data_IF_063612686391
#
_entry.id   IF_063612686391
#
_cell.length_a   1.000
_cell.length_b   1.000
_cell.length_c   1.000
_cell.angle_alpha   90.00
_cell.angle_beta   90.00
_cell.angle_gamma   90.00
#
_symmetry.space_group_name_H-M   'P 1'
#
loop_
_entity.id
_entity.type
_entity.pdbx_description
1 polymer ?
#
# COMPACT_ATOMS: atom_id res chain seq x y z
N UNK A 1 47.44 39.60 -52.36
CA UNK A 1 48.01 38.16 -51.48
C UNK A 1 46.79 37.47 -50.97
N UNK A 2 45.84 36.45 -51.64
CA UNK A 2 44.88 35.96 -51.48
C UNK A 2 44.74 35.14 -50.19
N UNK A 3 44.21 35.28 -48.89
CA UNK A 3 44.31 34.58 -48.27
C UNK A 3 42.55 33.13 -48.63
N UNK A 4 43.29 31.90 -48.55
CA UNK A 4 41.94 31.16 -49.11
C UNK A 4 41.48 30.96 -47.81
N UNK A 5 39.99 31.04 -47.56
CA UNK A 5 39.65 30.40 -47.12
C UNK A 5 39.41 28.89 -46.74
N UNK A 6 40.33 28.63 -45.76
CA UNK A 6 39.74 26.48 -45.74
C UNK A 6 38.77 26.34 -44.88
N UNK A 7 37.36 26.05 -45.53
CA UNK A 7 36.23 25.33 -44.87
C UNK A 7 36.62 24.00 -44.38
N UNK A 8 37.05 24.20 -43.43
CA UNK A 8 37.04 23.49 -42.38
C UNK A 8 35.97 22.40 -42.21
N UNK A 9 35.09 21.57 -43.10
CA UNK A 9 33.75 20.73 -42.55
C UNK A 9 34.08 19.71 -41.59
N UNK A 10 33.86 20.39 -40.25
CA UNK A 10 33.92 19.29 -39.22
C UNK A 10 32.67 18.93 -38.81
N UNK A 11 32.76 18.05 -39.67
CA UNK A 11 31.71 16.77 -39.59
C UNK A 11 31.81 16.13 -38.26
N UNK A 12 30.62 16.90 -37.25
CA UNK A 12 30.58 16.35 -35.84
C UNK A 12 29.99 14.95 -36.12
N UNK A 13 30.90 14.09 -36.13
CA UNK A 13 30.21 12.34 -36.23
C UNK A 13 29.64 12.71 -34.99
N UNK A 14 28.10 12.88 -34.74
CA UNK A 14 27.23 12.06 -33.45
C UNK A 14 27.40 11.36 -33.12
N UNK A 15 27.77 10.37 -32.49
CA UNK A 15 28.25 9.00 -32.02
C UNK A 15 26.61 9.49 -31.26
N UNK A 16 25.98 8.84 -32.31
CA UNK A 16 24.46 8.53 -31.95
C UNK A 16 25.17 7.30 -31.08
N UNK A 17 25.13 6.95 -29.92
CA UNK A 17 25.02 5.69 -28.86
C UNK A 17 24.08 5.34 -29.00
N UNK A 18 23.79 4.01 -30.20
CA UNK A 18 22.84 3.38 -30.43
C UNK A 18 22.66 2.43 -29.30
N UNK A 19 21.47 2.48 -28.70
CA UNK A 19 21.24 1.82 -27.51
C UNK A 19 20.74 0.81 -28.79
N UNK A 20 21.43 -0.49 -28.46
CA UNK A 20 21.40 -1.61 -29.61
C UNK A 20 20.09 -2.45 -29.48
N UNK A 21 18.98 -1.77 -29.63
CA UNK A 21 18.03 -2.91 -29.41
C UNK A 21 17.90 -3.98 -29.95
N UNK A 22 17.21 -5.12 -29.49
CA UNK A 22 17.16 -6.63 -30.04
C UNK A 22 16.09 -6.50 -30.94
N UNK A 23 16.42 -7.03 -31.81
CA UNK A 23 15.90 -7.26 -33.60
C UNK A 23 14.93 -8.57 -33.06
N UNK A 24 13.47 -8.15 -33.43
CA UNK A 24 12.43 -9.54 -33.10
C UNK A 24 12.58 -10.55 -34.10
N UNK A 25 13.03 -11.40 -33.26
CA UNK A 25 12.91 -12.99 -33.98
C UNK A 25 12.04 -12.90 -35.34
N UNK A 26 12.52 -13.30 -36.74
CA UNK A 26 11.80 -13.40 -38.17
C UNK A 26 11.30 -14.94 -38.04
N UNK A 27 11.44 -15.92 -37.20
CA UNK A 27 10.88 -17.28 -37.47
C UNK A 27 9.80 -17.63 -36.15
N UNK A 28 9.41 -16.89 -35.35
CA UNK A 28 8.48 -16.85 -33.52
C UNK A 28 7.12 -18.07 -34.32
N UNK A 29 7.38 -18.93 -33.11
CA UNK A 29 6.26 -19.83 -33.36
C UNK A 29 5.03 -19.08 -32.56
N UNK A 30 4.15 -18.90 -32.99
CA UNK A 30 2.59 -18.23 -32.43
C UNK A 30 2.25 -19.14 -30.80
N UNK A 31 1.99 -18.61 -29.86
CA UNK A 31 1.70 -19.32 -28.82
C UNK A 31 -0.05 -18.16 -28.78
N UNK A 32 -1.29 -19.18 -28.65
CA UNK A 32 -2.66 -18.52 -28.50
C UNK A 32 -3.03 -17.98 -27.29
N UNK A 33 -1.56 -18.10 -25.86
CA UNK A 33 -1.99 -17.46 -24.64
C UNK A 33 -0.84 -16.65 -24.44
N UNK A 34 -1.54 -15.16 -23.42
CA UNK A 34 -0.78 -14.23 -22.41
C UNK A 34 0.64 -15.35 -22.28
N UNK A 35 1.96 -14.46 -22.70
CA UNK A 35 3.33 -14.58 -21.41
C UNK A 35 2.60 -14.15 -20.09
N UNK A 36 3.77 -15.25 -19.56
CA UNK A 36 3.70 -14.92 -17.95
C UNK A 36 5.28 -14.27 -17.57
N UNK A 37 4.69 -13.31 -17.15
CA UNK A 37 5.70 -12.37 -16.95
C UNK A 37 5.72 -11.76 -15.30
N UNK A 38 6.74 -10.95 -14.77
CA UNK A 38 7.00 -10.63 -13.29
C UNK A 38 7.57 -9.65 -13.85
N UNK A 39 7.19 -8.47 -12.55
CA UNK A 39 5.38 -8.34 -12.26
C UNK A 39 4.75 -8.87 -13.89
N UNK A 40 3.52 -8.78 -13.25
CA UNK A 40 2.17 -9.16 -14.57
C UNK A 40 1.84 -7.66 -14.71
N UNK A 41 1.88 -6.99 -15.68
CA UNK A 41 1.61 -5.71 -16.67
C UNK A 41 1.03 -6.29 -17.88
N UNK A 42 -0.55 -7.25 -17.82
CA UNK A 42 -0.73 -7.45 -19.00
C UNK A 42 -1.97 -6.89 -18.54
N UNK A 43 -2.89 -6.07 -19.21
CA UNK A 43 -4.45 -5.23 -19.84
C UNK A 43 -4.10 -4.02 -18.26
N UNK A 44 -3.14 -3.47 -17.56
CA UNK A 44 -3.19 -3.18 -16.68
C UNK A 44 -3.06 -1.40 -17.01
N UNK A 45 -3.61 -0.47 -16.15
CA UNK A 45 -3.68 0.93 -16.56
C UNK A 45 -2.78 1.04 -15.59
N UNK A 46 -1.99 2.33 -16.01
CA UNK A 46 -0.38 3.11 -15.32
C UNK A 46 -0.95 4.55 -15.35
N UNK A 47 -0.59 5.00 -14.41
CA UNK A 47 -0.50 6.37 -14.73
C UNK A 47 0.63 7.21 -15.61
N UNK A 48 -0.18 8.85 -15.54
CA UNK A 48 0.97 9.46 -16.84
C UNK A 48 2.35 9.48 -16.29
N UNK A 49 2.94 9.83 -14.93
CA UNK A 49 4.27 9.43 -14.17
C UNK A 49 5.18 8.89 -14.13
N UNK A 50 4.59 7.31 -13.55
CA UNK A 50 5.09 5.93 -13.35
C UNK A 50 6.74 5.64 -13.90
N UNK A 51 7.30 5.07 -13.35
CA UNK A 51 8.65 5.03 -13.50
C UNK A 51 8.67 3.31 -14.72
N UNK A 52 9.78 3.30 -15.51
CA UNK A 52 9.97 2.10 -16.26
C UNK A 52 9.19 0.82 -15.45
N UNK A 53 8.20 0.03 -16.43
CA UNK A 53 7.76 -1.12 -16.37
C UNK A 53 8.43 -2.18 -16.66
N UNK A 54 9.56 -2.35 -15.85
CA UNK A 54 10.66 -3.33 -16.12
C UNK A 54 9.99 -4.95 -16.04
N UNK A 55 10.28 -5.77 -16.46
CA UNK A 55 9.59 -7.13 -16.19
C UNK A 55 10.47 -8.51 -16.79
N UNK A 56 10.38 -9.66 -15.70
CA UNK A 56 11.53 -10.69 -16.48
C UNK A 56 10.30 -11.84 -16.90
N UNK A 57 10.84 -12.48 -18.22
CA UNK A 57 9.87 -13.54 -18.60
C UNK A 57 9.63 -14.99 -18.16
N UNK A 58 8.92 -15.29 -17.39
CA UNK A 58 8.70 -16.60 -16.93
C UNK A 58 8.50 -18.06 -17.66
N UNK A 59 8.90 -18.47 -18.68
CA UNK A 59 8.51 -19.10 -19.19
C UNK A 59 9.70 -20.15 -19.46
N UNK A 60 10.21 -20.17 -18.71
CA UNK A 60 11.61 -21.42 -18.60
C UNK A 60 12.64 -20.94 -19.95
N UNK A 61 12.70 -19.57 -20.29
CA UNK A 61 12.98 -19.35 -21.79
C UNK A 61 14.79 -19.07 -21.45
N UNK A 62 15.62 -18.70 -22.41
CA UNK A 62 17.24 -18.27 -22.31
C UNK A 62 17.32 -16.96 -22.69
N UNK A 63 16.15 -16.54 -23.28
CA UNK A 63 16.37 -15.31 -23.90
C UNK A 63 14.65 -14.56 -24.42
N UNK A 64 14.61 -13.60 -24.19
CA UNK A 64 13.12 -12.95 -24.29
C UNK A 64 13.55 -11.28 -24.94
N UNK A 65 13.01 -11.28 -25.95
CA UNK A 65 12.34 -9.66 -26.47
C UNK A 65 10.74 -9.17 -26.12
N UNK A 66 11.09 -7.71 -25.99
CA UNK A 66 9.89 -7.61 -25.93
C UNK A 66 9.91 -6.47 -27.05
N UNK A 67 8.50 -6.28 -28.04
CA UNK A 67 8.52 -4.70 -28.71
C UNK A 67 7.37 -3.84 -27.64
N UNK A 68 7.42 -2.76 -28.12
CA UNK A 68 6.79 -1.87 -27.58
C UNK A 68 6.14 -0.89 -28.46
N UNK A 69 5.00 -0.54 -29.23
CA UNK A 69 4.50 -0.42 -29.96
C UNK A 69 3.45 1.36 -29.43
N UNK A 70 3.71 2.15 -29.67
CA UNK A 70 3.00 3.01 -29.21
C UNK A 70 2.24 4.32 -30.17
N UNK A 71 1.82 5.62 -29.83
CA UNK A 71 1.23 6.52 -30.74
C UNK A 71 3.17 7.44 -31.24
N UNK A 72 3.30 6.63 -32.58
CA UNK A 72 4.92 7.57 -33.30
C UNK A 72 5.83 6.94 -32.94
N UNK A 73 5.94 5.44 -33.18
CA UNK A 73 6.83 4.13 -33.05
C UNK A 73 6.94 3.25 -32.28
N UNK A 74 7.86 2.45 -32.24
CA UNK A 74 8.33 1.41 -31.53
C UNK A 74 9.19 0.91 -31.39
N UNK A 75 9.73 0.35 -30.31
CA UNK A 75 11.13 -0.16 -29.78
C UNK A 75 11.15 -1.41 -29.00
N UNK A 76 12.36 -1.62 -29.13
CA UNK A 76 12.37 -3.21 -28.85
C UNK A 76 13.41 -3.71 -27.80
N UNK A 77 13.16 -4.34 -26.27
CA UNK A 77 14.17 -4.33 -25.24
C UNK A 77 14.00 -5.62 -24.76
N UNK A 78 15.16 -5.84 -24.64
CA UNK A 78 15.33 -7.35 -24.20
C UNK A 78 17.02 -7.70 -23.62
N UNK A 79 17.37 -8.39 -22.16
CA UNK A 79 18.65 -8.87 -21.87
C UNK A 79 18.46 -10.02 -21.32
N UNK A 80 19.02 -11.46 -21.90
CA UNK A 80 18.80 -12.25 -21.69
C UNK A 80 17.26 -13.12 -21.28
N UNK A 81 16.16 -13.22 -20.33
CA UNK A 81 14.99 -13.07 -19.67
C UNK A 81 14.42 -11.63 -19.50
N UNK A 82 15.38 -10.92 -19.36
CA UNK A 82 14.41 -9.72 -18.27
C UNK A 82 14.26 -8.68 -19.91
N UNK A 83 13.34 -7.80 -19.63
CA UNK A 83 13.09 -6.55 -20.24
C UNK A 83 13.18 -5.57 -19.73
N UNK A 84 14.21 -4.89 -20.02
CA UNK A 84 14.65 -3.57 -19.06
C UNK A 84 14.49 -2.23 -20.05
N UNK A 85 13.67 -1.59 -19.60
CA UNK A 85 13.16 -0.16 -20.59
C UNK A 85 14.18 1.06 -19.83
N UNK A 86 14.64 1.60 -21.00
CA UNK A 86 15.89 2.35 -20.62
C UNK A 86 15.27 4.11 -20.63
N UNK A 87 15.96 4.57 -20.59
CA UNK A 87 15.86 6.30 -20.79
C UNK A 87 14.49 6.74 -21.94
N UNK A 88 14.07 6.28 -23.05
CA UNK A 88 13.18 6.29 -23.97
C UNK A 88 11.73 5.50 -23.42
N UNK A 89 12.01 5.57 -21.80
CA UNK A 89 9.94 5.35 -21.26
C UNK A 89 9.66 6.53 -21.14
N UNK A 90 10.19 7.57 -20.84
CA UNK A 90 9.29 9.07 -21.20
C UNK A 90 8.75 9.09 -22.27
N UNK A 91 9.56 9.37 -23.27
CA UNK A 91 8.77 9.29 -24.54
C UNK A 91 8.04 8.24 -24.82
N UNK A 92 7.95 6.91 -24.88
CA UNK A 92 7.01 6.09 -24.86
C UNK A 92 5.43 6.35 -24.35
N UNK A 93 5.92 6.48 -22.76
CA UNK A 93 4.57 7.23 -21.58
C UNK A 93 4.11 8.25 -22.29
N UNK A 94 5.08 9.05 -22.57
CA UNK A 94 4.22 10.43 -22.58
C UNK A 94 3.48 10.10 -24.16
N UNK A 95 3.65 10.05 -25.21
CA UNK A 95 3.24 9.83 -26.45
C UNK A 95 1.77 9.05 -26.36
N UNK A 96 1.90 7.61 -25.38
CA UNK A 96 0.69 6.38 -25.17
C UNK A 96 -0.58 7.56 -23.77
N UNK A 97 0.09 8.53 -23.07
CA UNK A 97 -0.78 9.11 -22.43
C UNK A 97 -2.32 9.51 -22.70
N UNK A 98 -3.31 8.90 -21.94
CA UNK A 98 -4.67 8.41 -22.55
C UNK A 98 -4.92 7.46 -23.35
N UNK A 99 -4.38 6.91 -23.81
CA UNK A 99 -3.79 5.69 -24.68
C UNK A 99 -3.09 4.66 -24.10
N UNK A 100 -2.85 3.75 -25.12
CA UNK A 100 -1.77 2.27 -24.57
C UNK A 100 -0.72 2.55 -25.21
N UNK A 101 -0.12 1.13 -24.57
CA UNK A 101 0.91 0.64 -25.34
C UNK A 101 1.20 -0.63 -25.64
N UNK A 102 1.07 -1.11 -26.47
CA UNK A 102 0.93 -2.56 -27.37
C UNK A 102 1.97 -3.00 -27.31
N UNK A 103 2.95 -4.67 -26.20
CA UNK A 103 3.44 -5.10 -26.09
C UNK A 103 3.20 -6.83 -26.93
N UNK A 104 4.26 -6.74 -27.61
CA UNK A 104 4.37 -8.08 -27.88
C UNK A 104 5.51 -8.38 -27.33
N UNK A 105 5.10 -10.20 -26.65
CA UNK A 105 6.81 -10.59 -26.10
C UNK A 105 6.87 -11.81 -26.68
N UNK A 106 8.42 -11.86 -27.26
CA UNK A 106 9.10 -13.14 -27.95
C UNK A 106 10.04 -13.78 -26.76
N UNK A 107 10.12 -15.44 -26.71
CA UNK A 107 11.02 -15.83 -25.77
C UNK A 107 11.41 -17.15 -26.44
N UNK A 108 12.66 -17.38 -26.14
CA UNK A 108 13.30 -18.16 -26.54
C UNK A 108 13.74 -19.73 -25.66
N UNK A 109 12.15 -20.43 -26.04
CA UNK A 109 12.25 -21.95 -25.27
C UNK A 109 12.54 -23.21 -25.96
N UNK A 110 13.45 -23.84 -25.82
CA UNK A 110 14.34 -25.39 -25.84
C UNK A 110 14.69 -24.69 -27.47
N UNK A 111 15.68 -23.74 -27.44
CA UNK A 111 15.92 -23.65 -28.79
C UNK A 111 14.99 -22.76 -29.85
N UNK A 112 13.70 -23.06 -29.77
CA UNK A 112 12.57 -22.26 -30.61
C UNK A 112 12.34 -21.00 -30.18
N UNK A 113 11.95 -20.28 -30.98
CA UNK A 113 11.48 -18.87 -30.52
C UNK A 113 10.00 -18.86 -30.52
N UNK A 114 9.07 -18.63 -29.56
CA UNK A 114 7.84 -18.27 -29.34
C UNK A 114 7.44 -16.83 -29.55
N UNK A 115 6.44 -16.67 -29.81
CA UNK A 115 5.80 -15.00 -29.78
C UNK A 115 4.39 -15.23 -29.30
N UNK A 116 4.16 -14.81 -28.15
CA UNK A 116 2.93 -14.87 -27.30
C UNK A 116 1.92 -13.71 -28.20
N UNK A 117 0.90 -14.11 -27.50
CA UNK A 117 -0.30 -13.29 -27.95
C UNK A 117 -0.19 -11.77 -26.93
N UNK A 118 -0.58 -10.69 -28.07
CA UNK A 118 -0.11 -9.31 -27.65
C UNK A 118 -0.76 -8.86 -26.57
N UNK A 119 -0.70 -7.67 -25.43
CA UNK A 119 -1.29 -7.56 -24.62
C UNK A 119 -0.85 -5.62 -24.85
N UNK A 120 -2.10 -5.15 -23.92
CA UNK A 120 -1.96 -3.66 -23.48
C UNK A 120 -1.57 -3.20 -22.16
N UNK A 121 -1.01 -1.94 -22.37
CA UNK A 121 -0.02 -1.47 -20.71
C UNK A 121 -1.38 0.12 -21.24
N UNK A 122 -2.27 0.64 -20.54
CA UNK A 122 -3.12 1.77 -20.94
C UNK A 122 -1.84 2.91 -19.98
N UNK A 123 -2.10 3.34 -20.54
CA UNK A 123 -1.44 5.04 -19.41
C UNK A 123 -2.88 6.04 -19.30
N UNK A 124 -3.08 6.49 -18.32
CA UNK A 124 -3.89 7.29 -17.80
C UNK A 124 -3.25 8.69 -18.26
N UNK A 125 -4.40 9.72 -17.96
CA UNK A 125 -4.54 11.00 -18.16
C UNK A 125 -3.56 12.01 -16.97
N UNK A 126 -3.99 11.00 -15.77
CA UNK A 126 -3.47 11.48 -14.72
C UNK A 126 -2.57 10.76 -13.89
N UNK A 127 -1.65 12.05 -13.56
CA UNK A 127 -1.00 11.33 -12.64
C UNK A 127 -0.70 11.28 -11.08
N UNK A 128 0.22 10.21 -10.50
CA UNK A 128 0.34 10.03 -9.20
C UNK A 128 1.12 11.05 -8.64
N UNK A 129 0.80 10.77 -7.21
CA UNK A 129 2.00 11.39 -6.07
C UNK A 129 3.18 10.86 -6.53
N UNK A 130 4.54 11.35 -6.39
CA UNK A 130 5.97 10.65 -7.07
C UNK A 130 6.58 9.88 -5.91
N UNK A 131 5.69 9.65 -4.66
CA UNK A 131 6.55 8.89 -3.65
C UNK A 131 5.69 8.22 -2.59
N UNK A 132 5.88 6.77 -2.49
CA UNK A 132 4.94 6.52 -1.61
C UNK A 132 6.22 5.86 -0.52
N UNK A 133 5.38 5.97 0.86
CA UNK A 133 5.81 5.00 1.81
C UNK A 133 5.80 4.16 2.44
N UNK A 134 6.33 2.86 3.26
CA UNK A 134 6.46 2.16 3.45
C UNK A 134 7.20 1.34 4.52
N UNK A 135 6.51 0.31 5.50
CA UNK A 135 7.21 -0.37 6.19
C UNK A 135 7.95 -1.55 5.74
N UNK A 136 9.08 -2.04 5.25
CA UNK A 136 10.09 -3.39 5.07
C UNK A 136 10.16 -4.00 6.88
N UNK A 137 9.66 -5.57 6.07
CA UNK A 137 9.65 -6.29 7.56
C UNK A 137 10.00 -7.65 6.91
N UNK A 138 10.53 -8.34 7.87
CA UNK A 138 10.96 -9.76 7.12
C UNK A 138 9.64 -10.26 7.34
N UNK A 139 9.61 -11.74 6.84
CA UNK A 139 8.27 -12.48 6.27
C UNK A 139 7.85 -13.62 8.08
N UNK A 140 9.52 -13.28 8.99
CA UNK A 140 9.06 -13.69 10.09
C UNK A 140 9.01 -12.51 11.25
N UNK A 141 8.07 -12.10 11.67
CA UNK A 141 8.17 -10.59 12.41
C UNK A 141 8.24 -11.04 13.95
N UNK A 142 8.20 -11.96 14.15
CA UNK A 142 9.11 -12.42 15.31
C UNK A 142 10.80 -11.80 15.64
N UNK A 143 11.41 -11.67 14.31
CA UNK A 143 12.44 -11.26 14.53
C UNK A 143 12.74 -9.98 14.58
N UNK A 144 12.09 -9.21 14.74
CA UNK A 144 12.93 -7.37 15.46
C UNK A 144 14.01 -7.26 14.71
N UNK A 145 15.22 -8.27 13.99
CA UNK A 145 15.94 -7.52 13.57
C UNK A 145 16.36 -6.40 12.57
N UNK A 146 15.32 -6.57 12.09
CA UNK A 146 15.48 -5.42 10.76
C UNK A 146 13.91 -4.73 10.24
N UNK A 147 13.82 -3.72 11.02
CA UNK A 147 12.21 -2.76 10.58
C UNK A 147 12.81 -2.19 10.00
N UNK A 148 12.27 -1.34 9.12
CA UNK A 148 12.63 -0.29 8.29
C UNK A 148 11.28 0.43 7.81
N UNK A 149 11.08 1.90 7.80
CA UNK A 149 10.34 2.94 7.11
C UNK A 149 10.99 2.97 6.35
N UNK A 150 10.67 3.15 4.68
CA UNK A 150 11.16 3.03 3.79
C UNK A 150 10.27 4.59 3.11
N UNK A 151 10.85 5.09 1.48
CA UNK A 151 10.09 5.90 1.13
C UNK A 151 10.89 5.78 -0.39
N UNK A 152 10.02 5.77 -1.57
CA UNK A 152 10.46 5.01 -2.77
C UNK A 152 9.97 6.19 -3.47
N UNK A 153 10.47 6.82 -4.57
CA UNK A 153 10.17 7.30 -5.59
C UNK A 153 9.64 6.54 -6.55
N UNK A 154 8.36 6.86 -7.27
CA UNK A 154 7.51 6.04 -8.53
C UNK A 154 7.21 6.74 -9.79
N UNK A 155 8.50 7.79 -10.01
CA UNK A 155 9.13 7.82 -11.49
C UNK A 155 10.38 7.59 -11.65
N UNK A 156 10.56 7.02 -10.72
CA UNK A 156 12.11 6.26 -10.89
C UNK A 156 12.25 5.51 -10.29
N UNK A 157 13.58 4.80 -9.96
CA UNK A 157 13.91 3.34 -9.02
C UNK A 157 14.38 3.86 -7.40
N UNK A 158 14.44 5.05 -7.47
CA UNK A 158 15.09 5.66 -5.89
C UNK A 158 14.10 5.89 -4.73
N UNK A 159 15.06 4.99 -3.58
CA UNK A 159 14.47 4.00 -3.00
C UNK A 159 15.61 4.82 -1.44
N UNK A 160 14.61 4.99 -0.40
CA UNK A 160 15.71 5.62 0.93
C UNK A 160 14.56 5.07 1.82
N UNK A 161 15.61 5.00 2.90
CA UNK A 161 15.16 4.72 4.52
C UNK A 161 15.05 5.80 5.22
N UNK A 162 13.93 5.80 5.31
CA UNK A 162 13.47 7.37 6.52
C UNK A 162 14.12 6.78 8.30
N UNK A 163 13.30 5.53 8.59
CA UNK A 163 14.09 4.92 9.76
C UNK A 163 14.28 3.82 9.76
N UNK A 164 14.88 3.38 10.78
CA UNK A 164 15.33 2.14 10.99
C UNK A 164 15.47 1.25 12.36
N UNK A 165 15.10 0.60 12.55
CA UNK A 165 14.47 0.12 13.86
C UNK A 165 16.32 -0.35 14.98
N UNK A 166 17.12 -0.27 14.26
CA UNK A 166 18.69 -0.89 14.69
C UNK A 166 19.77 0.75 15.00
N UNK A 167 18.75 1.91 14.45
CA UNK A 167 19.13 2.89 14.93
C UNK A 167 19.35 2.82 16.59
N UNK A 168 18.48 2.48 17.69
CA UNK A 168 18.65 2.41 18.46
C UNK A 168 18.21 0.81 19.28
N UNK A 169 18.42 -0.11 18.67
CA UNK A 169 18.00 -1.40 19.31
C UNK A 169 19.54 -2.00 19.57
N UNK A 170 19.60 -2.61 20.93
CA UNK A 170 20.43 -3.50 21.14
C UNK A 170 20.69 -4.72 21.10
N UNK A 171 20.91 -5.52 21.52
CA UNK A 171 20.97 -7.05 22.09
C UNK A 171 19.79 -7.15 23.10
N UNK A 172 19.84 -6.33 24.28
CA UNK A 172 18.97 -6.82 25.04
C UNK A 172 17.59 -6.00 24.95
N UNK A 173 17.56 -5.00 23.92
CA UNK A 173 16.42 -4.55 23.63
C UNK A 173 15.98 -4.25 22.69
N UNK A 174 15.20 -5.08 21.54
CA UNK A 174 14.38 -5.14 20.72
C UNK A 174 13.72 -3.93 20.71
N UNK A 175 13.12 -3.37 19.36
CA UNK A 175 12.55 -2.14 18.97
C UNK A 175 11.51 -2.57 17.52
N UNK A 176 10.16 -2.60 17.80
CA UNK A 176 9.57 -2.52 16.78
C UNK A 176 9.39 -1.09 16.57
N UNK A 177 9.03 -0.71 14.95
CA UNK A 177 8.71 0.08 14.74
C UNK A 177 7.17 0.07 13.45
N UNK A 178 6.40 1.02 13.76
CA UNK A 178 5.18 0.67 12.53
C UNK A 178 4.39 1.72 12.68
N UNK A 179 3.25 1.78 12.01
CA UNK A 179 1.88 2.61 12.24
C UNK A 179 2.55 3.69 11.52
N UNK A 180 3.38 4.34 10.61
CA UNK A 180 4.00 5.52 9.98
C UNK A 180 2.34 6.06 9.35
N UNK A 181 2.59 7.41 8.83
CA UNK A 181 0.74 8.03 9.07
C UNK A 181 1.44 9.21 8.44
N UNK A 182 0.75 10.35 7.58
CA UNK A 182 1.17 11.48 7.09
C UNK A 182 0.08 12.46 7.11
N UNK A 183 -0.24 13.48 7.94
CA UNK A 183 -1.05 14.43 7.66
C UNK A 183 -0.98 14.94 6.46
N UNK A 184 -2.48 14.68 5.22
CA UNK A 184 -2.27 15.07 4.03
C UNK A 184 -1.21 14.65 3.22
N UNK A 185 -0.65 13.54 3.26
CA UNK A 185 0.55 13.16 2.39
C UNK A 185 1.97 14.10 2.05
N UNK A 186 1.92 14.70 3.56
CA UNK A 186 2.99 16.02 3.68
C UNK A 186 4.50 15.35 4.65
N UNK A 187 5.51 15.34 4.01
CA UNK A 187 6.77 14.64 4.87
C UNK A 187 6.63 15.42 5.77
N UNK A 188 6.47 16.46 6.21
CA UNK A 188 6.97 17.39 6.94
C UNK A 188 6.04 17.52 8.55
N UNK A 189 4.95 16.12 8.07
CA UNK A 189 3.55 16.24 9.08
C UNK A 189 3.58 14.66 8.99
N UNK A 190 4.32 13.89 9.57
CA UNK A 190 5.07 12.50 9.32
C UNK A 190 4.14 11.99 11.51
N UNK A 191 3.85 11.31 11.29
CA UNK A 191 4.14 10.14 12.89
C UNK A 191 4.46 8.78 12.15
N UNK A 192 5.48 7.62 13.50
CA UNK A 192 5.18 6.67 13.25
C UNK A 192 5.45 6.32 14.98
N UNK A 193 5.24 4.75 15.67
CA UNK A 193 4.91 4.45 16.72
C UNK A 193 5.72 3.30 16.91
N UNK A 194 6.82 3.22 18.31
CA UNK A 194 7.63 2.72 18.64
C UNK A 194 7.30 1.83 19.95
N UNK A 195 8.08 0.39 19.66
CA UNK A 195 7.09 -0.06 21.07
C UNK A 195 8.44 -0.66 21.83
N UNK A 196 8.16 -1.31 22.92
CA UNK A 196 9.33 -1.90 23.78
C UNK A 196 9.83 -0.57 24.59
N UNK A 197 11.65 -1.11 24.68
CA UNK A 197 12.02 -0.19 25.64
C UNK A 197 12.30 1.62 25.49
N UNK A 198 11.94 2.11 24.05
CA UNK A 198 11.98 3.21 23.36
C UNK A 198 10.23 3.66 23.40
N UNK A 199 9.25 2.62 23.74
CA UNK A 199 7.95 2.84 23.50
C UNK A 199 7.68 4.56 23.30
N UNK A 200 6.43 4.39 22.46
CA UNK A 200 5.45 6.23 22.57
C UNK A 200 5.08 5.62 21.05
N UNK A 201 4.14 7.37 20.42
CA UNK A 201 4.48 7.70 19.39
C UNK A 201 5.42 8.99 19.15
N UNK A 202 5.94 8.73 17.94
CA UNK A 202 6.90 9.94 17.58
C UNK A 202 6.26 10.65 16.33
N UNK A 203 5.73 12.07 16.87
CA UNK A 203 5.25 13.07 15.64
C UNK A 203 5.86 13.96 15.33
N UNK A 204 6.35 14.30 13.99
CA UNK A 204 6.75 15.30 13.56
C UNK A 204 5.61 16.47 13.04
N UNK A 205 5.32 17.46 13.35
CA UNK A 205 4.51 18.41 12.77
C UNK A 205 5.13 19.97 12.50
N UNK A 206 5.14 19.98 10.84
CA UNK A 206 5.89 21.55 10.55
C UNK A 206 7.74 21.27 10.83
N UNK A 207 7.97 19.98 10.88
CA UNK A 207 9.20 19.52 10.88
C UNK A 207 10.14 19.75 12.52
N UNK A 208 9.10 19.80 13.44
CA UNK A 208 9.44 19.62 14.70
C UNK A 208 8.81 18.13 15.55
N UNK A 209 10.04 17.40 15.97
CA UNK A 209 9.69 15.69 16.42
C UNK A 209 9.30 15.99 17.85
N UNK A 210 8.41 15.82 18.11
CA UNK A 210 7.64 15.17 19.77
C UNK A 210 7.47 13.95 19.99
N UNK A 211 7.81 13.30 20.92
CA UNK A 211 7.54 12.06 21.62
C UNK A 211 6.29 12.07 22.14
N UNK A 212 5.36 11.12 22.24
CA UNK A 212 4.51 11.49 23.49
C UNK A 212 3.93 9.69 23.81
N UNK A 213 3.34 9.81 24.73
CA UNK A 213 2.75 8.39 24.99
C UNK A 213 1.63 8.46 25.53
N UNK A 214 0.78 7.55 24.88
CA UNK A 214 -0.89 7.67 24.93
C UNK A 214 -1.10 6.30 25.61
N UNK A 215 -0.26 5.74 26.51
CA UNK A 215 -1.01 4.72 27.55
C UNK A 215 -1.48 5.45 29.29
N UNK A 216 -2.36 5.86 28.97
CA UNK A 216 -3.00 6.64 30.11
C UNK A 216 -3.99 5.70 30.90
N UNK A 217 -4.40 6.13 31.90
CA UNK A 217 -5.41 4.70 32.88
C UNK A 217 -6.86 4.93 32.27
N UNK A 218 -7.36 5.67 31.31
CA UNK A 218 -8.15 5.97 30.33
C UNK A 218 -8.25 4.98 29.45
N UNK A 219 -6.88 4.40 29.19
CA UNK A 219 -6.41 3.63 27.79
C UNK A 219 -6.34 2.09 27.94
N UNK A 220 -7.20 1.68 27.02
CA UNK A 220 -6.54 0.05 27.00
C UNK A 220 -4.99 -0.45 26.88
N UNK A 221 -4.19 0.70 25.43
CA UNK A 221 -2.98 0.74 25.46
C UNK A 221 -2.44 1.77 24.96
N UNK A 222 -1.37 2.11 24.86
CA UNK A 222 -0.87 3.25 23.65
C UNK A 222 -1.52 2.67 22.21
N UNK A 223 -1.48 4.14 21.74
CA UNK A 223 -2.68 3.99 20.10
C UNK A 223 -1.89 3.88 19.57
N UNK A 224 -2.56 2.69 18.37
CA UNK A 224 -1.70 2.30 17.08
C UNK A 224 -2.86 2.45 16.01
N UNK A 225 -2.77 2.51 14.63
CA UNK A 225 -3.53 2.76 13.61
C UNK A 225 -4.14 4.24 13.46
N UNK A 226 -3.21 4.95 13.55
CA UNK A 226 -3.59 6.74 13.60
C UNK A 226 -4.19 6.88 11.87
N UNK A 227 -5.04 7.59 12.78
CA UNK A 227 -5.46 8.84 11.22
C UNK A 227 -5.82 10.10 11.46
N UNK A 228 -4.20 11.04 10.90
CA UNK A 228 -4.80 12.54 11.32
C UNK A 228 -5.99 13.03 10.67
N UNK A 229 -6.21 14.07 11.44
CA UNK A 229 -7.10 15.04 10.55
C UNK A 229 -6.84 16.03 9.62
N UNK A 230 -7.28 15.58 8.56
CA UNK A 230 -6.89 16.58 7.70
C UNK A 230 -6.44 18.32 8.23
N UNK A 231 -7.25 18.83 8.33
CA UNK A 231 -7.25 20.51 9.01
C UNK A 231 -6.92 20.58 10.39
N UNK A 232 -6.94 19.81 11.30
CA UNK A 232 -6.48 20.20 12.89
C UNK A 232 -5.42 19.65 13.24
N UNK A 233 -5.06 19.70 14.32
CA UNK A 233 -3.65 19.06 15.11
C UNK A 233 -4.11 18.10 16.04
N UNK A 234 -5.38 16.99 15.17
CA UNK A 234 -5.91 15.98 15.42
C UNK A 234 -5.67 14.48 15.35
N UNK A 235 -5.74 13.61 16.16
CA UNK A 235 -5.63 12.43 15.54
C UNK A 235 -5.65 11.32 16.39
N UNK A 236 -6.79 10.49 15.38
CA UNK A 236 -7.72 9.41 15.77
C UNK A 236 -6.73 8.10 15.64
N UNK A 237 -7.13 7.28 17.27
CA UNK A 237 -6.33 5.82 17.14
C UNK A 237 -6.91 5.11 17.40
N UNK A 238 -6.84 3.55 17.06
CA UNK A 238 -7.74 2.59 17.80
C UNK A 238 -6.48 2.40 19.03
N UNK A 239 -7.17 1.63 20.17
CA UNK A 239 -6.10 0.95 21.40
C UNK A 239 -6.79 0.13 21.43
N UNK A 240 -5.48 -0.94 21.55
CA UNK A 240 -5.77 -2.33 21.68
C UNK A 240 -5.30 -3.11 22.29
N UNK A 241 -5.49 -3.99 22.65
CA UNK A 241 -5.39 -5.82 23.29
C UNK A 241 -4.99 -6.64 22.38
N UNK A 242 -4.13 -6.52 21.91
CA UNK A 242 -3.80 -7.60 20.34
C UNK A 242 -2.61 -8.73 20.99
N UNK A 243 -4.03 -9.94 20.69
CA UNK A 243 -2.84 -10.92 20.43
C UNK A 243 -2.03 -11.36 19.59
N UNK A 244 -1.42 -12.64 18.89
CA UNK A 244 -1.01 -13.16 18.20
C UNK A 244 -0.82 -14.47 18.16
N UNK A 245 -1.46 -15.45 17.25
CA UNK A 245 -1.59 -17.48 16.95
C UNK A 245 -0.17 -16.97 15.38
N UNK A 246 0.26 -18.38 15.53
CA UNK A 246 0.82 -19.11 14.63
C UNK A 246 0.26 -20.29 13.95
N UNK A 247 -0.25 -20.70 12.91
CA UNK A 247 -0.56 -21.97 12.43
C UNK A 247 0.28 -23.07 11.90
N UNK A 248 0.51 -23.47 11.87
CA UNK A 248 1.29 -24.68 10.88
C UNK A 248 0.71 -25.20 10.26
N UNK A 249 -0.72 -25.27 10.12
CA UNK A 249 -1.72 -26.35 9.15
C UNK A 249 -2.13 -25.31 7.82
N UNK A 250 -2.88 -24.03 8.59
CA UNK A 250 -3.68 -23.21 7.76
C UNK A 250 -3.03 -22.62 6.99
N UNK A 251 -3.32 -22.10 5.89
CA UNK A 251 -3.37 -20.84 4.61
C UNK A 251 -2.72 -19.95 5.14
N UNK A 252 -3.33 -19.43 5.88
CA UNK A 252 -3.41 -17.96 6.76
C UNK A 252 -2.19 -18.46 8.49
N UNK A 253 -1.02 -18.53 8.10
CA UNK A 253 -0.02 -18.88 8.78
C UNK A 253 0.06 -17.94 10.20
N UNK A 254 -0.47 -16.77 9.52
CA UNK A 254 -0.18 -15.75 11.48
C UNK A 254 -1.78 -15.07 11.33
N UNK A 255 -2.40 -14.90 12.15
CA UNK A 255 -3.64 -14.87 13.20
C UNK A 255 -3.25 -13.51 14.23
N UNK A 256 -3.59 -12.21 14.03
CA UNK A 256 -3.37 -10.95 14.32
C UNK A 256 -4.83 -10.66 15.47
N UNK A 257 -5.45 -11.00 16.65
CA UNK A 257 -6.51 -10.85 17.51
C UNK A 257 -6.23 -9.88 18.59
N UNK A 258 -7.42 -9.18 18.49
CA UNK A 258 -7.68 -7.48 19.72
C UNK A 258 -8.69 -8.85 20.33
N UNK A 259 -8.47 -8.77 21.80
CA UNK A 259 -9.25 -9.29 22.75
C UNK A 259 -10.06 -7.91 23.07
N UNK A 260 -9.78 -6.99 23.02
CA UNK A 260 -10.28 -5.46 23.31
C UNK A 260 -9.79 -4.67 22.40
N UNK A 261 -10.52 -3.17 22.06
CA UNK A 261 -10.22 -2.23 21.57
C UNK A 261 -10.95 -1.37 21.09
N UNK A 262 -10.85 0.33 21.47
CA UNK A 262 -11.61 0.97 20.78
C UNK A 262 -10.99 2.43 20.50
N UNK A 263 -11.53 3.24 20.08
CA UNK A 263 -10.99 4.44 19.42
C UNK A 263 -10.88 5.43 20.42
N UNK A 264 -9.75 6.23 20.27
CA UNK A 264 -9.43 7.38 20.58
C UNK A 264 -9.22 8.79 19.87
N UNK A 265 -9.28 9.76 20.35
CA UNK A 265 -8.81 11.29 19.78
C UNK A 265 -8.05 11.43 20.71
N UNK A 266 -6.83 12.16 20.03
CA UNK A 266 -5.52 13.15 20.54
C UNK A 266 -5.57 13.83 19.87
N UNK A 267 -5.85 15.12 20.89
CA UNK A 267 -5.20 16.35 20.86
C UNK A 267 -3.89 16.98 20.75
N UNK A 268 -3.48 17.26 19.62
CA UNK A 268 -1.48 17.14 19.46
C UNK A 268 -1.32 18.64 20.33
N UNK A 269 -2.39 19.70 20.32
CA UNK A 269 -2.10 21.14 20.71
C UNK A 269 -2.82 21.54 22.36
N UNK A 270 -3.06 20.99 23.21
CA UNK A 270 -3.15 20.92 23.97
C UNK A 270 -2.89 19.48 24.46
N UNK A 271 -2.69 18.20 24.23
CA UNK A 271 -1.85 17.19 24.81
C UNK A 271 -3.29 16.36 25.67
N UNK A 272 -4.11 16.38 25.19
CA UNK A 272 -5.37 15.55 25.93
C UNK A 272 -5.96 14.60 24.96
N UNK A 273 -6.15 13.05 25.38
CA UNK A 273 -6.64 12.10 25.07
C UNK A 273 -8.63 12.16 25.77
N UNK A 274 -9.43 11.82 24.48
CA UNK A 274 -10.52 11.70 24.85
C UNK A 274 -11.68 10.26 23.75
N UNK A 275 -12.13 9.59 24.47
CA UNK A 275 -12.14 8.03 23.71
C UNK A 275 -13.55 8.83 22.98
N UNK A 276 -13.34 8.15 22.03
CA UNK A 276 -14.51 8.88 20.32
C UNK A 276 -15.59 7.72 20.48
N UNK A 277 -15.28 6.29 20.99
CA UNK A 277 -16.08 5.41 21.30
C UNK A 277 -15.60 3.95 22.39
N UNK A 278 -16.21 3.81 23.00
CA UNK A 278 -16.40 2.70 24.18
C UNK A 278 -17.44 1.65 23.74
N UNK A 279 -18.35 0.66 23.27
CA UNK A 279 -18.93 0.13 23.08
C UNK A 279 -18.88 -1.20 23.46
N UNK A 280 -19.52 -1.44 24.70
CA UNK A 280 -19.70 -2.91 25.31
C UNK A 280 -19.54 -3.96 24.47
N UNK A 281 -18.78 -5.07 24.50
CA UNK A 281 -18.55 -6.27 23.36
C UNK A 281 -18.32 -6.24 21.78
N UNK A 282 -17.85 -4.76 21.92
CA UNK A 282 -17.27 -4.31 20.29
C UNK A 282 -16.34 -4.16 20.35
N UNK A 283 -15.34 -4.70 19.49
CA UNK A 283 -14.05 -4.45 18.81
C UNK A 283 -13.99 -3.73 17.88
N UNK A 284 -13.11 -1.92 18.24
CA UNK A 284 -13.35 -0.59 17.41
C UNK A 284 -11.95 -0.48 16.57
N UNK A 285 -11.99 -0.52 15.47
CA UNK A 285 -10.52 -0.45 15.13
C UNK A 285 -10.35 0.21 13.40
N UNK A 286 -9.27 0.08 12.73
CA UNK A 286 -8.82 1.09 11.88
C UNK A 286 -9.39 2.67 11.73
N UNK A 287 -9.34 3.53 12.41
CA UNK A 287 -10.05 5.01 12.18
C UNK A 287 -9.62 5.73 10.67
N UNK A 288 -9.86 6.22 9.95
CA UNK A 288 -9.82 6.79 8.53
C UNK A 288 -10.85 8.06 8.79
N UNK A 289 -10.31 9.82 8.54
CA UNK A 289 -11.44 10.55 8.27
C UNK A 289 -11.72 11.11 6.64
N UNK A 290 -12.78 11.54 6.60
CA UNK A 290 -13.04 11.83 5.55
C UNK A 290 -12.36 13.41 5.10
N UNK A 291 -12.28 13.40 3.94
CA UNK A 291 -11.21 14.92 3.46
C UNK A 291 -11.68 16.06 4.23
N UNK A 292 -12.84 16.48 4.67
CA UNK A 292 -13.51 17.23 4.90
C UNK A 292 -12.89 17.25 6.20
N UNK A 293 -12.74 16.10 6.96
CA UNK A 293 -12.72 15.77 8.61
C UNK A 293 -14.41 16.03 9.22
N UNK A 294 -15.33 15.97 8.79
CA UNK A 294 -16.63 16.00 9.60
C UNK A 294 -17.10 14.52 9.52
N UNK A 295 -16.60 13.40 9.20
CA UNK A 295 -16.97 12.30 9.35
C UNK A 295 -15.36 11.22 9.25
N UNK A 296 -15.59 10.58 10.53
CA UNK A 296 -14.44 9.57 11.23
C UNK A 296 -14.85 8.14 10.22
N UNK A 297 -14.52 6.98 9.72
CA UNK A 297 -14.94 6.02 9.38
C UNK A 297 -13.91 4.80 10.41
N UNK A 298 -14.39 3.94 10.27
CA UNK A 298 -14.02 2.86 11.16
C UNK A 298 -14.45 1.47 11.22
N UNK A 299 -13.96 0.10 11.66
CA UNK A 299 -14.32 -1.01 11.62
C UNK A 299 -14.95 -1.30 13.15
N UNK A 300 -16.13 -1.74 13.25
CA UNK A 300 -16.33 -2.46 14.67
C UNK A 300 -16.56 -4.12 14.30
N UNK A 301 -16.44 -4.99 15.43
CA UNK A 301 -16.97 -5.98 15.03
C UNK A 301 -17.90 -6.43 16.58
N UNK A 302 -19.08 -6.91 17.04
CA UNK A 302 -19.53 -7.53 18.09
C UNK A 302 -18.82 -8.87 18.53
N UNK A 303 -18.58 -8.77 19.83
CA UNK A 303 -17.73 -10.21 20.15
C UNK A 303 -17.72 -10.48 21.51
N UNK A 304 -19.16 -10.97 22.18
CA UNK A 304 -19.09 -11.39 23.71
C UNK A 304 -18.48 -12.95 23.97
N UNK A 305 -17.86 -12.62 25.46
CA UNK A 305 -17.13 -14.01 25.61
C UNK A 305 -18.22 -14.35 26.95
N UNK A 306 -18.05 -15.89 26.37
CA UNK A 306 -19.14 -16.66 27.06
C UNK A 306 -18.61 -17.63 28.09
N UNK A 307 -16.78 -17.83 28.26
CA UNK A 307 -16.28 -18.83 28.95
C UNK A 307 -15.52 -18.14 30.29
N UNK A 308 -16.92 -17.48 31.45
CA UNK A 308 -16.16 -17.18 32.32
C UNK A 308 -14.75 -18.13 33.32
N UNK A 309 -14.25 -19.10 32.92
CA UNK A 309 -13.68 -20.34 33.11
C UNK A 309 -12.31 -20.05 32.76
N UNK A 310 -12.16 -19.73 31.55
CA UNK A 310 -10.81 -18.98 30.46
C UNK A 310 -10.56 -18.03 30.80
N UNK A 311 -9.22 -17.26 30.68
CA UNK A 311 -8.99 -15.83 30.13
C UNK A 311 -9.45 -15.76 28.60
N UNK A 312 -9.71 -14.21 28.50
CA UNK A 312 -10.40 -14.03 27.21
C UNK A 312 -9.43 -14.02 26.15
N UNK A 313 -7.81 -13.51 26.09
CA UNK A 313 -6.95 -14.51 24.92
C UNK A 313 -7.14 -15.66 24.79
N UNK A 314 -7.63 -16.67 25.51
CA UNK A 314 -7.39 -18.22 25.52
C UNK A 314 -9.39 -18.86 24.60
N UNK A 315 -10.17 -17.78 25.00
CA UNK A 315 -11.31 -17.98 24.56
C UNK A 315 -11.05 -17.62 22.82
N UNK A 316 -10.93 -15.72 22.72
CA UNK A 316 -10.33 -15.31 21.18
C UNK A 316 -9.70 -16.38 20.96
N UNK A 317 -8.46 -17.21 21.49
CA UNK A 317 -7.60 -17.95 20.33
C UNK A 317 -8.76 -18.85 19.93
N UNK A 318 -9.56 -19.56 20.34
CA UNK A 318 -10.54 -20.56 20.30
C UNK A 318 -11.43 -20.31 19.06
N UNK A 319 -12.17 -19.26 19.50
CA UNK A 319 -13.21 -18.83 18.46
C UNK A 319 -12.79 -17.28 18.06
N UNK A 320 -12.01 -17.63 17.57
CA UNK A 320 -11.05 -16.11 16.36
C UNK A 320 -11.36 -15.71 15.22
N UNK A 321 -12.11 -17.14 14.51
CA UNK A 321 -12.62 -17.45 12.81
C UNK A 321 -14.24 -16.48 13.47
N UNK A 322 -14.85 -16.26 14.58
CA UNK A 322 -16.08 -15.60 14.92
C UNK A 322 -16.42 -14.37 14.50
N UNK A 323 -15.21 -13.38 14.76
CA UNK A 323 -14.58 -12.45 15.01
C UNK A 323 -15.14 -11.88 13.15
N UNK A 324 -15.81 -10.51 12.88
CA UNK A 324 -16.26 -9.83 12.06
C UNK A 324 -16.22 -8.55 12.13
N UNK A 325 -15.53 -8.02 10.77
CA UNK A 325 -15.90 -6.50 11.27
C UNK A 325 -17.03 -6.13 10.17
N UNK A 326 -17.53 -4.74 10.23
CA UNK A 326 -18.39 -4.26 9.66
C UNK A 326 -17.79 -2.99 9.57
N UNK A 327 -18.30 -2.25 8.64
CA UNK A 327 -17.82 -0.65 8.32
C UNK A 327 -18.95 0.24 8.97
N UNK A 328 -18.56 1.20 10.14
CA UNK A 328 -19.00 2.08 10.60
C UNK A 328 -18.77 3.62 10.11
N UNK A 329 -19.95 4.91 10.41
CA UNK A 329 -19.19 6.17 10.13
C UNK A 329 -19.86 7.06 11.29
N UNK A 330 -18.94 7.90 12.09
CA UNK A 330 -19.50 8.78 13.02
C UNK A 330 -19.73 10.27 12.46
N UNK A 331 -20.27 11.26 12.77
CA UNK A 331 -19.65 12.90 12.17
C UNK A 331 -19.24 13.00 13.49
N UNK A 332 -18.42 14.06 13.34
CA UNK A 332 -17.69 15.14 13.97
C UNK A 332 -17.62 16.51 13.69
N UNK A 333 -17.75 16.95 14.30
CA UNK A 333 -17.58 18.61 14.39
C UNK A 333 -16.49 18.89 15.35
N UNK A 334 -15.15 19.63 14.58
CA UNK A 334 -14.09 19.85 14.89
C UNK A 334 -13.93 21.34 15.60
N UNK A 335 -15.10 21.98 15.71
CA UNK A 335 -15.30 23.21 16.42
C UNK A 335 -15.74 22.99 18.13
N UNK A 336 -16.19 21.92 17.83
CA UNK A 336 -16.72 21.75 19.54
C UNK A 336 -16.13 19.84 19.98
N UNK A 337 -15.04 19.24 18.87
CA UNK A 337 -14.48 18.52 19.22
C UNK A 337 -15.54 17.16 19.16
N UNK A 338 -16.71 17.42 19.54
CA UNK A 338 -17.76 15.95 19.86
C UNK A 338 -18.15 15.25 18.59
N UNK A 339 -18.40 14.19 18.70
CA UNK A 339 -18.76 12.95 17.72
C UNK A 339 -20.37 12.95 18.06
N UNK A 340 -21.10 12.38 16.77
CA UNK A 340 -22.42 11.89 16.96
C UNK A 340 -22.83 11.25 16.20
N UNK A 341 -23.65 10.95 15.69
CA UNK A 341 -24.48 9.87 14.90
C UNK A 341 -24.04 8.47 14.55
N UNK A 342 -23.46 8.10 14.93
CA UNK A 342 -22.77 6.52 14.51
C UNK A 342 -23.83 5.71 13.83
N UNK A 343 -23.60 5.35 12.42
CA UNK A 343 -24.05 4.61 11.12
C UNK A 343 -23.72 3.60 10.84
N UNK A 344 -23.80 2.34 11.03
CA UNK A 344 -23.23 1.35 10.36
C UNK A 344 -23.70 1.09 8.64
N UNK A 345 -22.48 2.19 7.75
CA UNK A 345 -22.62 1.27 6.57
C UNK A 345 -22.53 0.72 5.14
N UNK A 346 -21.95 -0.69 5.91
CA UNK A 346 -21.68 -1.40 4.98
C UNK A 346 -21.92 -3.00 6.51
N UNK A 347 -22.74 -4.00 6.01
CA UNK A 347 -22.97 -4.82 6.92
C UNK A 347 -22.34 -6.14 6.03
N UNK A 348 -20.96 -6.73 6.55
CA UNK A 348 -20.21 -7.71 6.06
C UNK A 348 -20.67 -9.07 6.81
N UNK A 349 -20.54 -8.31 8.07
CA UNK A 349 -20.91 -9.83 8.76
C UNK A 349 -22.13 -10.77 9.31
N UNK A 350 -23.30 -10.06 8.79
CA UNK A 350 -24.47 -10.39 8.59
C UNK A 350 -25.05 -11.27 7.38
N UNK A 351 -24.63 -9.95 6.29
CA UNK A 351 -24.91 -10.41 5.15
C UNK A 351 -24.72 -10.86 4.58
N UNK A 352 -23.05 -11.10 4.51
CA UNK A 352 -22.12 -12.10 3.48
C UNK A 352 -21.37 -13.07 4.72
N UNK A 353 -21.69 -13.26 5.80
CA UNK A 353 -20.48 -13.94 6.48
C UNK A 353 -19.05 -13.54 6.51
N UNK A 354 -18.72 -12.45 6.37
CA UNK A 354 -17.46 -11.98 5.64
C UNK A 354 -17.33 -10.86 6.70
N UNK A 355 -15.72 -10.73 7.11
CA UNK A 355 -14.97 -9.36 7.63
C UNK A 355 -14.69 -8.33 6.83
N UNK A 356 -14.50 -6.90 6.82
CA UNK A 356 -13.87 -6.06 6.56
C UNK A 356 -13.19 -5.32 7.27
N UNK A 357 -12.06 -4.47 6.98
CA UNK A 357 -11.13 -3.83 7.70
C UNK A 357 -9.76 -2.90 6.97
N UNK A 358 -9.47 -2.30 7.16
CA UNK A 358 -8.42 -1.24 6.76
C UNK A 358 -8.74 -0.12 5.77
N UNK A 359 -10.34 0.69 6.34
CA UNK A 359 -10.95 1.47 5.50
C UNK A 359 -9.70 2.73 5.05
N UNK A 360 -10.05 3.35 4.10
CA UNK A 360 -8.92 4.26 2.96
C UNK A 360 -10.05 5.28 2.33
N UNK A 361 -10.26 6.56 2.61
CA UNK A 361 -11.24 7.36 2.15
C UNK A 361 -10.53 7.60 0.87
N UNK A 362 -11.00 7.81 -0.71
CA UNK A 362 -10.22 8.77 -1.74
C UNK A 362 -10.13 10.47 -1.35
N UNK A 363 -8.98 10.70 -1.92
CA UNK A 363 -9.39 12.21 -2.22
C UNK A 363 -9.83 13.07 -2.10
N UNK A 364 -11.24 13.11 -2.86
CA UNK A 364 -12.32 13.53 -3.44
C UNK A 364 -13.56 13.35 -2.48
N UNK A 365 -13.46 12.19 -1.71
CA UNK A 365 -14.51 11.90 -0.67
C UNK A 365 -15.43 10.98 -0.84
N UNK A 366 -15.35 10.70 -2.46
CA UNK A 366 -15.99 10.22 -3.03
C UNK A 366 -15.75 8.33 -2.50
N UNK A 367 -15.08 7.51 -2.51
CA UNK A 367 -14.92 6.38 -2.48
C UNK A 367 -14.18 5.76 -1.21
N UNK A 368 -14.51 4.59 -0.79
CA UNK A 368 -13.97 3.88 -0.10
C UNK A 368 -13.21 2.83 -0.31
N UNK A 369 -12.00 2.81 -0.27
CA UNK A 369 -11.12 1.78 -0.18
C UNK A 369 -11.36 0.68 1.00
N UNK A 370 -11.50 -0.62 1.25
CA UNK A 370 -11.55 -1.71 2.21
C UNK A 370 -10.64 -2.58 2.23
N UNK A 371 -10.37 -3.75 2.68
CA UNK A 371 -10.09 -5.35 2.33
C UNK A 371 -11.03 -6.18 3.18
N UNK A 372 -11.44 -7.19 2.12
CA UNK A 372 -12.74 -8.20 3.24
C UNK A 372 -12.12 -9.51 2.67
N UNK A 373 -12.63 -10.28 3.95
CA UNK A 373 -12.18 -11.79 4.01
C UNK A 373 -12.97 -13.01 4.96
N UNK A 374 -13.00 -13.94 5.14
CA UNK A 374 -13.92 -14.56 5.60
C UNK A 374 -13.96 -14.02 6.82
N UNK A 375 -12.87 -13.90 8.15
CA UNK A 375 -12.63 -13.50 9.33
C UNK A 375 -11.63 -12.31 10.02
N UNK A 376 -11.92 -11.63 10.65
CA UNK A 376 -10.68 -10.94 11.37
C UNK A 376 -10.23 -9.65 10.83
N UNK A 377 -9.40 -9.16 11.85
CA UNK A 377 -8.80 -7.80 11.59
C UNK A 377 -7.64 -7.40 10.70
N UNK A 378 -6.63 -8.28 10.25
CA UNK A 378 -5.79 -8.45 10.21
C UNK A 378 -5.16 -8.85 8.85
N UNK A 379 -6.21 -8.46 7.73
CA UNK A 379 -5.95 -9.21 6.33
C UNK A 379 -4.86 -9.06 5.44
N UNK A 380 -3.79 -8.14 5.91
CA UNK A 380 -3.11 -8.40 5.33
C UNK A 380 -1.74 -9.73 5.46
N UNK A 381 -2.45 -10.64 6.32
CA UNK A 381 -1.89 -11.99 5.95
C UNK A 381 -2.94 -13.21 5.48
N UNK A 382 -4.34 -12.42 5.12
CA UNK A 382 -4.82 -13.67 4.84
C UNK A 382 -5.03 -13.51 3.28
N UNK A 383 -4.87 -15.04 2.55
CA UNK A 383 -4.70 -15.69 1.61
C UNK A 383 -5.68 -15.41 0.90
N UNK A 384 -6.82 -14.96 0.92
CA UNK A 384 -8.42 -14.61 0.73
C UNK A 384 -8.75 -13.36 0.98
N UNK A 385 -8.33 -12.61 1.07
CA UNK A 385 -8.44 -11.30 1.41
C UNK A 385 -8.55 -10.60 -0.12
N UNK A 386 -9.47 -9.69 -0.49
CA UNK A 386 -9.69 -9.50 -1.66
C UNK A 386 -9.92 -7.58 -1.32
N UNK A 387 -9.55 -6.51 -2.07
CA UNK A 387 -9.70 -5.46 -2.29
C UNK A 387 -10.92 -5.12 -2.46
N UNK A 388 -12.29 -4.19 -2.15
CA UNK A 388 -13.05 -3.80 -2.54
C UNK A 388 -13.42 -1.79 -2.18
N UNK A 389 -14.14 -1.23 -3.29
CA UNK A 389 -14.24 0.13 -3.14
C UNK A 389 -15.87 0.40 -3.24
N UNK A 390 -16.47 0.96 -2.54
CA UNK A 390 -17.88 1.37 -1.80
C UNK A 390 -17.77 3.20 -2.24
N UNK A 391 -18.78 3.33 -2.96
CA UNK A 391 -18.88 4.27 -3.88
C UNK A 391 -20.13 5.25 -2.50
N UNK A 392 -19.48 5.61 -1.92
CA UNK A 392 -19.93 6.48 -0.37
C UNK A 392 -21.54 7.39 -0.60
N UNK A 393 -21.89 7.74 -2.01
CA UNK A 393 -22.87 8.35 -2.06
C UNK A 393 -23.62 7.04 -2.49
N UNK A 394 -24.14 6.04 -3.57
CA UNK A 394 -24.85 5.25 -3.59
C UNK A 394 -24.56 3.94 -3.05
N UNK A 395 -23.44 3.90 -2.24
CA UNK A 395 -23.66 2.48 -1.63
C UNK A 395 -22.65 1.36 -2.25
N UNK A 396 -23.20 1.68 -3.41
CA UNK A 396 -22.56 0.12 -4.49
C UNK A 396 -21.27 -0.17 -3.88
N UNK A 397 -21.15 -1.21 -3.63
CA UNK A 397 -19.92 -2.04 -4.10
C UNK A 397 -19.51 -2.59 -4.88
N UNK A 398 -18.04 -2.68 -5.02
CA UNK A 398 -17.39 -3.67 -6.64
C UNK A 398 -16.07 -4.22 -5.53
N UNK A 399 -15.70 -5.18 -5.92
CA UNK A 399 -14.19 -6.06 -5.89
C UNK A 399 -13.34 -5.31 -7.07
N UNK A 400 -12.35 -5.29 -6.93
CA UNK A 400 -11.43 -4.30 -7.42
C UNK A 400 -10.38 -5.36 -7.94
N UNK A 401 -9.92 -6.57 -7.66
CA UNK A 401 -9.11 -7.64 -8.19
C UNK A 401 -9.98 -8.66 -7.86
#
# INVERSE_FOLDING_TARGET
MKIKNILSALITAAIIASCNHPSVPANAEQESRLPRITPDYTEVTVPANICPLNFAVQEGATEAVAKLSYPGGELTYGDGVKVQIDEEWSLIREAATGGSIKVEVYAKIDNTWKAFKPFNIYVAEDSIDEYISYRVIQPSYVAYEKLSINQRNLTNFEEKEIYNNMAVSTESVGQCINCHSYKNYKTDNMLFHMRQGYGGTMIVNNGELKKIDLKIDETISAGVYPARHPTHNLIAFSTNKTGQSFHTKDLNKIEVQDTESDLILYDVDNNEVSIISELENELEVFPTWSPDGKKLYFCSAEFEYHIDTIAKETEMIQRYKEVKYDLYSVDFNPETRQFSNVEMIYNAADSLGQSVTLPRVSPDGRYLLFAQAEYGCFHVWHNDADIYMMDLKTKQVQKLN
#
